data_IF_728310665574
#
_entry.id   IF_728310665574
#
_cell.length_a   1.000
_cell.length_b   1.000
_cell.length_c   1.000
_cell.angle_alpha   90.00
_cell.angle_beta   90.00
_cell.angle_gamma   90.00
#
_symmetry.space_group_name_H-M   'P 1'
#
loop_
_entity.id
_entity.type
_entity.pdbx_description
1 polymer ?
#
# COMPACT_ATOMS: atom_id res chain seq x y z
N UNK A 1 -5.02 5.47 -16.39
CA UNK A 1 -5.51 4.72 -15.22
C UNK A 1 -4.03 3.47 -15.07
N UNK A 2 -3.58 4.08 -13.86
CA UNK A 2 -2.18 3.02 -13.40
C UNK A 2 -2.70 1.33 -12.83
N UNK A 3 -2.98 0.40 -13.62
CA UNK A 3 -3.02 -0.56 -13.29
C UNK A 3 -2.54 -1.54 -12.14
N UNK A 4 -3.62 -1.54 -11.07
CA UNK A 4 -2.94 -2.14 -9.89
C UNK A 4 -2.87 -3.71 -10.61
N UNK A 5 -1.26 -4.37 -10.44
CA UNK A 5 -1.45 -5.65 -11.13
C UNK A 5 -2.00 -7.14 -10.46
N UNK A 6 -2.11 -7.89 -11.40
CA UNK A 6 -2.44 -8.98 -11.22
C UNK A 6 -1.89 -9.48 -9.75
N UNK A 7 -2.67 -10.71 -8.83
CA UNK A 7 -2.20 -11.26 -7.79
C UNK A 7 -1.61 -12.32 -8.50
N UNK A 8 -1.45 -12.83 -9.78
CA UNK A 8 -0.70 -13.73 -10.32
C UNK A 8 -0.12 -13.31 -11.91
N UNK A 9 1.01 -14.02 -12.29
CA UNK A 9 1.72 -13.48 -13.28
C UNK A 9 1.02 -14.46 -14.47
N UNK A 10 1.09 -13.67 -15.25
CA UNK A 10 0.63 -14.46 -17.15
C UNK A 10 1.54 -15.56 -17.12
N UNK A 11 2.59 -15.91 -16.59
CA UNK A 11 3.45 -17.00 -16.80
C UNK A 11 3.07 -18.44 -15.80
N UNK A 12 2.41 -17.78 -14.65
CA UNK A 12 1.67 -18.77 -13.69
C UNK A 12 0.73 -19.63 -14.39
N UNK A 13 -0.16 -18.35 -15.07
CA UNK A 13 -1.52 -19.02 -15.90
C UNK A 13 -1.61 -19.98 -16.80
N UNK A 14 -0.19 -19.41 -17.74
CA UNK A 14 0.16 -19.82 -18.98
C UNK A 14 0.65 -21.38 -18.28
N UNK A 15 1.53 -21.56 -17.33
CA UNK A 15 2.16 -22.96 -17.00
C UNK A 15 1.16 -23.69 -16.00
N UNK A 16 -0.15 -23.42 -15.55
CA UNK A 16 -0.90 -24.19 -14.84
C UNK A 16 -2.15 -24.89 -15.61
N UNK A 17 -2.33 -24.31 -17.10
CA UNK A 17 -2.82 -23.90 -18.35
C UNK A 17 -2.13 -25.34 -19.51
N UNK A 18 -0.90 -25.06 -19.76
CA UNK A 18 0.00 -25.92 -20.94
C UNK A 18 0.07 -25.03 -21.77
N UNK A 19 -0.49 -24.02 -21.81
CA UNK A 19 -0.49 -22.53 -22.56
C UNK A 19 0.77 -22.16 -22.94
N UNK A 20 1.41 -22.38 -23.73
CA UNK A 20 2.94 -21.87 -24.97
C UNK A 20 2.40 -20.54 -25.77
N UNK A 21 1.40 -20.25 -26.21
CA UNK A 21 1.06 -19.10 -27.05
C UNK A 21 0.71 -18.22 -26.38
N UNK A 22 1.11 -17.09 -27.31
CA UNK A 22 1.51 -15.59 -26.46
C UNK A 22 0.03 -14.57 -27.35
N UNK A 23 -1.09 -14.95 -28.14
CA UNK A 23 -1.88 -14.40 -28.94
C UNK A 23 -3.13 -13.98 -27.81
N UNK A 24 -3.45 -15.20 -26.33
CA UNK A 24 -4.29 -14.13 -25.59
C UNK A 24 -3.45 -13.68 -24.16
N UNK A 25 -2.36 -13.52 -24.43
CA UNK A 25 -1.83 -12.80 -23.14
C UNK A 25 -2.42 -11.81 -22.38
N UNK A 26 -3.17 -10.78 -23.57
CA UNK A 26 -3.20 -9.54 -23.26
C UNK A 26 -4.60 -9.73 -22.48
N UNK A 27 -5.77 -10.80 -23.29
CA UNK A 27 -6.59 -11.30 -22.28
C UNK A 27 -7.10 -12.49 -20.86
N UNK A 28 -5.93 -12.66 -20.80
CA UNK A 28 -5.07 -13.28 -20.08
C UNK A 28 -4.92 -11.98 -18.75
N UNK A 29 -4.29 -10.80 -19.04
CA UNK A 29 -3.72 -9.99 -17.81
C UNK A 29 -5.03 -9.67 -17.67
N UNK A 30 -6.19 -9.10 -18.61
CA UNK A 30 -7.81 -8.11 -18.07
C UNK A 30 -8.16 -9.60 -17.23
N UNK A 31 -8.00 -10.60 -17.31
CA UNK A 31 -9.15 -11.67 -16.36
C UNK A 31 -8.71 -11.81 -14.94
N UNK A 32 -7.07 -11.52 -15.32
CA UNK A 32 -6.39 -12.00 -13.78
C UNK A 32 -6.23 -10.75 -13.12
N UNK A 33 -6.23 -9.59 -13.67
CA UNK A 33 -6.46 -8.05 -12.98
C UNK A 33 -7.98 -8.06 -12.10
N UNK A 34 -9.15 -8.62 -13.05
CA UNK A 34 -10.19 -8.35 -12.15
C UNK A 34 -10.68 -9.56 -11.95
N UNK A 35 -10.29 -10.75 -11.78
CA UNK A 35 -10.38 -11.40 -10.32
C UNK A 35 -9.54 -11.35 -9.08
N UNK A 36 -8.44 -10.52 -9.15
CA UNK A 36 -7.77 -9.99 -8.39
C UNK A 36 -8.53 -8.89 -7.72
N UNK A 37 -9.10 -7.98 -8.06
CA UNK A 37 -9.96 -6.85 -7.64
C UNK A 37 -11.17 -7.57 -7.12
N UNK A 38 -11.83 -8.75 -7.61
CA UNK A 38 -13.07 -9.79 -7.16
C UNK A 38 -12.78 -10.50 -5.82
N UNK A 39 -11.28 -10.45 -5.69
CA UNK A 39 -10.61 -11.20 -4.01
C UNK A 39 -10.35 -9.78 -3.25
N UNK A 40 -10.24 -8.86 -4.11
CA UNK A 40 -10.25 -7.44 -3.34
C UNK A 40 -11.65 -6.85 -2.15
N UNK A 41 -12.05 -7.11 -3.60
CA UNK A 41 -13.91 -7.00 -3.02
C UNK A 41 -14.53 -7.92 -2.00
N UNK A 42 -14.40 -9.36 -2.60
CA UNK A 42 -14.48 -10.17 -1.71
C UNK A 42 -13.93 -10.04 -0.02
N UNK A 43 -12.89 -9.93 0.37
CA UNK A 43 -11.97 -9.79 1.68
C UNK A 43 -12.07 -8.06 2.12
N UNK A 44 -12.99 -7.74 0.88
CA UNK A 44 -13.10 -5.98 1.99
C UNK A 44 -11.85 -5.51 2.66
N UNK A 45 -10.41 -5.98 1.56
CA UNK A 45 -9.29 -5.38 1.82
C UNK A 45 -8.19 -5.41 0.55
N UNK A 46 -7.38 -4.59 0.78
CA UNK A 46 -6.76 -4.34 -0.87
C UNK A 46 -5.01 -4.97 -0.55
N UNK A 47 -4.84 -6.18 -1.42
CA UNK A 47 -3.54 -6.96 -0.80
C UNK A 47 -2.48 -5.81 -1.84
N UNK A 48 -2.87 -5.59 -2.66
CA UNK A 48 -1.85 -4.29 -3.27
C UNK A 48 -1.53 -3.01 -2.46
N UNK A 49 0.00 -2.36 -2.74
CA UNK A 49 0.36 -1.44 -1.93
C UNK A 49 0.56 -0.05 -3.01
N UNK A 50 -0.02 0.84 -2.30
CA UNK A 50 0.06 2.16 -2.82
C UNK A 50 0.29 3.34 -1.99
N UNK A 51 1.28 4.27 -2.42
CA UNK A 51 1.94 5.18 -1.40
C UNK A 51 0.86 6.38 -1.44
N UNK A 52 0.09 6.84 -1.15
CA UNK A 52 -0.86 7.75 -1.20
C UNK A 52 -1.20 8.78 0.36
N UNK A 53 -2.61 9.78 -0.29
CA UNK A 53 -2.96 10.61 0.87
C UNK A 53 -4.01 10.44 1.10
N UNK A 54 -4.65 9.87 2.59
CA UNK A 54 -5.97 9.90 2.94
C UNK A 54 -6.26 10.64 3.82
N UNK A 55 -7.82 11.45 3.80
CA UNK A 55 -8.07 11.87 4.46
C UNK A 55 -9.24 10.91 5.35
N UNK A 56 -9.64 11.78 6.75
CA UNK A 56 -10.44 11.02 7.89
C UNK A 56 -11.11 11.64 8.27
N UNK A 57 -12.88 11.77 8.85
CA UNK A 57 -13.00 12.48 10.13
C UNK A 57 -12.12 12.55 11.45
N UNK A 58 -12.32 13.31 11.92
CA UNK A 58 -11.74 14.04 13.52
C UNK A 58 -12.26 13.24 14.26
N UNK A 59 -11.27 12.37 15.05
CA UNK A 59 -11.70 11.58 16.49
C UNK A 59 -10.39 11.66 17.12
N UNK A 60 -10.60 10.44 18.65
CA UNK A 60 -9.57 10.28 19.13
C UNK A 60 -9.14 9.15 19.02
N UNK A 61 -9.81 8.22 18.13
CA UNK A 61 -9.22 6.89 17.47
C UNK A 61 -9.67 7.02 16.06
N UNK A 62 -8.69 6.60 15.37
CA UNK A 62 -9.27 6.27 14.01
C UNK A 62 -8.94 5.00 13.67
N UNK A 63 -10.37 4.80 12.97
CA UNK A 63 -9.90 3.69 12.43
C UNK A 63 -9.81 3.56 10.83
N UNK A 64 -8.74 2.84 10.52
CA UNK A 64 -8.16 2.85 9.17
C UNK A 64 -8.51 1.50 7.94
N UNK A 65 -8.43 2.26 7.02
CA UNK A 65 -7.83 0.74 6.02
C UNK A 65 -6.54 0.17 6.33
N UNK A 66 -6.19 -0.80 5.69
CA UNK A 66 -4.99 -1.06 5.82
C UNK A 66 -3.73 -0.19 5.72
N UNK A 67 -2.93 0.00 7.12
CA UNK A 67 -1.83 0.90 6.79
C UNK A 67 -0.48 0.18 7.30
N UNK A 68 0.41 0.42 6.34
CA UNK A 68 1.59 -0.27 6.61
C UNK A 68 2.63 0.62 7.16
N UNK A 69 2.65 2.09 6.66
CA UNK A 69 3.49 2.82 7.24
C UNK A 69 2.49 4.31 6.94
N UNK A 70 3.55 5.23 7.67
CA UNK A 70 2.92 6.46 7.95
C UNK A 70 3.97 7.72 8.07
N UNK A 71 4.36 7.97 6.77
CA UNK A 71 5.62 9.03 6.25
C UNK A 71 4.88 10.47 6.56
N UNK A 72 3.53 10.90 7.18
CA UNK A 72 2.92 12.28 8.13
C UNK A 72 1.22 11.86 8.25
N UNK A 73 1.41 12.55 9.54
CA UNK A 73 -0.16 12.58 10.33
C UNK A 73 -0.48 14.01 10.54
N UNK A 74 -1.56 14.39 9.95
CA UNK A 74 -1.43 16.20 9.90
C UNK A 74 -3.05 16.45 10.42
N UNK A 75 -3.32 17.37 11.54
CA UNK A 75 -5.03 17.65 11.22
C UNK A 75 -5.09 19.03 11.03
N UNK A 76 -6.42 19.18 10.76
CA UNK A 76 -6.99 20.81 10.57
C UNK A 76 -8.17 21.07 11.56
N UNK A 77 -7.35 22.08 12.61
CA UNK A 77 -8.21 22.25 13.59
C UNK A 77 -8.60 23.59 13.38
N UNK A 78 -8.14 24.42 12.25
CA UNK A 78 -9.18 25.48 11.99
C UNK A 78 -10.46 25.35 11.01
N UNK A 79 -10.65 24.21 10.83
CA UNK A 79 -11.51 23.61 9.51
C UNK A 79 -12.25 24.41 8.33
N UNK A 80 -10.67 24.60 8.15
CA UNK A 80 -10.52 25.65 6.46
C UNK A 80 -9.98 25.14 5.72
N UNK A 81 -9.49 23.86 5.86
CA UNK A 81 -9.17 23.10 4.91
C UNK A 81 -7.43 23.26 4.58
N UNK A 82 -6.83 23.68 5.60
CA UNK A 82 -4.94 23.71 5.92
C UNK A 82 -4.82 22.97 7.17
N UNK A 83 -4.12 21.70 7.00
CA UNK A 83 -3.40 20.78 7.89
C UNK A 83 -2.33 21.68 8.87
N UNK A 84 -2.41 22.46 9.73
CA UNK A 84 -1.49 23.13 10.37
C UNK A 84 -0.38 22.29 11.71
N UNK A 85 -1.10 21.54 12.51
CA UNK A 85 -0.30 20.44 13.03
C UNK A 85 -0.22 18.91 12.46
N UNK A 86 1.26 19.02 12.83
CA UNK A 86 2.03 18.01 12.38
C UNK A 86 2.18 16.78 13.96
N UNK A 87 2.09 15.69 13.69
CA UNK A 87 2.20 14.68 14.76
C UNK A 87 2.96 13.93 14.81
N UNK A 88 3.86 14.21 15.76
CA UNK A 88 5.15 12.99 16.06
C UNK A 88 5.14 11.48 16.27
N UNK A 89 5.63 10.57 16.07
CA UNK A 89 5.60 9.53 16.21
C UNK A 89 4.99 8.72 17.39
N UNK A 90 5.54 10.17 18.52
CA UNK A 90 5.09 9.78 20.20
C UNK A 90 3.95 10.14 20.41
N UNK A 91 3.54 11.06 19.80
CA UNK A 91 1.60 11.76 20.00
C UNK A 91 0.38 10.42 19.26
N UNK A 92 0.95 9.52 18.74
CA UNK A 92 -0.32 8.45 18.76
C UNK A 92 0.56 7.17 18.96
N UNK A 93 -0.53 6.27 19.11
CA UNK A 93 -0.16 4.51 19.03
C UNK A 93 -0.81 4.08 17.80
N UNK A 94 0.05 2.95 17.40
CA UNK A 94 -0.97 2.11 16.61
C UNK A 94 -1.00 0.93 16.80
N UNK A 95 -2.13 0.16 16.37
CA UNK A 95 -2.55 -1.05 16.46
C UNK A 95 -3.13 -1.70 15.58
N UNK A 96 -2.78 -2.89 14.90
CA UNK A 96 -3.50 -3.98 13.51
C UNK A 96 -2.88 -5.31 13.81
N UNK A 97 -2.47 -6.11 13.29
CA UNK A 97 -2.32 -7.61 13.16
C UNK A 97 -3.38 -8.03 13.09
N UNK A 98 -4.30 -7.70 12.08
CA UNK A 98 -5.74 -8.19 11.64
C UNK A 98 -6.81 -8.64 12.80
N UNK A 99 -7.09 -9.63 12.95
CA UNK A 99 -8.25 -9.81 14.05
C UNK A 99 -7.49 -10.14 15.80
N UNK A 100 -6.28 -9.85 15.84
CA UNK A 100 -6.09 -9.62 17.28
C UNK A 100 -5.45 -8.36 17.71
N UNK A 101 -5.35 -7.12 16.83
CA UNK A 101 -5.67 -5.80 17.23
C UNK A 101 -4.17 -5.40 17.95
N UNK A 102 -3.35 -5.92 17.81
CA UNK A 102 -2.27 -5.95 18.74
C UNK A 102 -1.09 -4.37 18.44
N UNK A 103 -0.68 -4.41 19.49
CA UNK A 103 0.33 -3.46 19.68
C UNK A 103 1.05 -3.09 18.65
N UNK A 104 1.28 -2.16 18.10
CA UNK A 104 2.67 -1.68 16.18
C UNK A 104 2.71 -3.26 15.87
N UNK A 105 1.59 -4.03 15.50
CA UNK A 105 1.65 -5.26 14.57
C UNK A 105 0.89 -4.53 13.27
N UNK A 106 1.86 -5.05 12.11
CA UNK A 106 0.90 -4.53 10.52
C UNK A 106 0.16 -5.58 10.26
N UNK A 107 -0.86 -5.29 9.32
CA UNK A 107 -0.77 -3.79 8.78
C UNK A 107 -1.81 -2.48 10.24
N UNK A 108 -1.55 -1.54 10.59
CA UNK A 108 -2.43 -0.92 11.00
C UNK A 108 -3.72 -0.73 10.56
N UNK A 109 -4.54 -0.75 11.52
CA UNK A 109 -5.94 -0.84 11.33
C UNK A 109 -6.75 -0.02 12.13
N UNK A 110 -5.94 0.97 13.28
CA UNK A 110 -6.36 2.08 14.40
C UNK A 110 -5.18 2.83 14.76
N UNK A 111 -5.37 3.91 14.85
CA UNK A 111 -4.69 4.95 15.83
C UNK A 111 -5.50 5.55 16.71
N UNK A 112 -4.59 5.50 18.11
CA UNK A 112 -4.92 6.16 18.95
C UNK A 112 -4.24 7.12 19.65
N UNK A 113 -4.56 8.61 20.23
CA UNK A 113 -4.00 9.53 20.73
C UNK A 113 -3.10 9.30 22.00
N UNK A 114 -1.91 9.07 21.65
CA UNK A 114 -1.14 9.18 22.84
C UNK A 114 -1.13 9.73 24.64
N UNK A 115 -1.75 9.45 25.18
CA UNK A 115 -2.59 10.43 26.41
C UNK A 115 -0.81 11.15 26.96
N UNK A 116 0.24 10.27 26.39
CA UNK A 116 1.26 11.16 27.17
C UNK A 116 2.01 12.54 25.87
N UNK A 117 2.05 12.59 24.95
CA UNK A 117 1.47 12.99 23.43
C UNK A 117 1.63 14.42 24.07
N UNK A 118 1.38 15.42 22.64
CA UNK A 118 1.07 16.49 22.66
C UNK A 118 -0.18 17.00 22.30
N UNK A 119 -1.04 16.13 21.86
CA UNK A 119 -2.58 16.39 21.69
C UNK A 119 -3.27 15.51 22.08
N UNK A 120 -4.43 16.17 22.71
CA UNK A 120 -5.93 15.65 23.13
C UNK A 120 -6.79 14.45 22.33
N UNK A 121 -6.60 15.04 20.68
CA UNK A 121 -7.44 14.20 20.18
C UNK A 121 -6.62 14.74 18.22
N UNK A 122 -7.24 13.71 17.40
CA UNK A 122 -7.43 14.42 16.23
C UNK A 122 -8.17 15.22 15.25
N UNK A 123 -8.36 16.21 15.78
CA UNK A 123 -9.21 17.21 15.37
C UNK A 123 -10.45 16.58 15.64
N UNK A 124 -11.06 16.39 16.81
CA UNK A 124 -12.22 15.51 17.06
C UNK A 124 -13.44 16.90 16.79
N UNK A 125 -14.28 16.18 16.20
CA UNK A 125 -15.47 16.76 15.78
C UNK A 125 -15.73 17.30 14.51
N UNK A 126 -14.05 18.00 13.37
CA UNK A 126 -14.55 18.30 12.46
C UNK A 126 -14.61 16.93 11.26
N UNK A 127 -14.98 17.39 10.36
CA UNK A 127 -15.03 16.47 9.13
C UNK A 127 -13.72 16.73 8.30
N UNK A 128 -13.47 15.61 7.89
CA UNK A 128 -12.06 15.98 6.60
C UNK A 128 -11.23 16.04 7.22
N UNK A 129 -10.55 16.51 8.99
CA UNK A 129 -9.90 17.12 10.02
C UNK A 129 -8.94 16.29 9.84
N UNK A 130 -8.65 15.35 9.72
CA UNK A 130 -7.72 14.29 9.61
C UNK A 130 -6.33 13.82 8.37
N UNK A 131 -5.25 14.29 7.48
CA UNK A 131 -4.83 13.83 6.82
C UNK A 131 -3.43 12.89 7.15
N UNK A 132 -3.54 11.68 6.42
CA UNK A 132 -2.38 10.75 7.01
C UNK A 132 -1.73 10.37 5.43
N UNK A 133 -0.58 10.67 5.17
CA UNK A 133 0.26 10.17 4.24
C UNK A 133 1.20 8.84 4.12
N UNK A 134 0.95 8.17 3.95
CA UNK A 134 1.71 7.09 3.93
C UNK A 134 1.48 5.97 2.83
N UNK A 135 2.07 4.49 3.43
CA UNK A 135 1.95 3.58 2.36
C UNK A 135 0.51 2.40 2.50
N UNK A 136 -0.23 2.41 2.30
CA UNK A 136 -1.46 1.80 2.34
C UNK A 136 -1.90 0.17 1.67
N UNK A 137 -2.22 -0.63 1.75
CA UNK A 137 -2.69 -2.11 1.70
C UNK A 137 -2.29 -3.10 2.66
N UNK A 138 -2.64 -4.16 2.56
CA UNK A 138 -2.03 -4.96 3.43
C UNK A 138 -0.55 -5.67 3.03
N UNK A 139 0.03 -5.98 1.65
CA UNK A 139 1.11 -6.43 1.50
C UNK A 139 1.26 -7.40 1.34
N UNK A 140 1.90 -8.07 2.46
CA UNK A 140 2.47 -9.44 3.14
C UNK A 140 2.03 -9.33 4.64
N UNK A 141 1.48 -8.27 5.08
CA UNK A 141 1.25 -8.75 6.45
C UNK A 141 2.55 -8.38 7.70
N UNK A 142 2.70 -7.95 7.24
CA UNK A 142 4.07 -8.27 7.90
C UNK A 142 5.36 -7.05 7.82
N UNK A 143 5.49 -6.48 6.77
CA UNK A 143 6.10 -5.94 6.58
C UNK A 143 6.11 -4.79 6.47
N UNK A 144 6.60 -3.54 6.76
CA UNK A 144 6.13 -1.93 6.26
C UNK A 144 6.22 -1.82 4.93
N UNK A 145 7.39 -2.19 4.00
CA UNK A 145 7.96 -2.65 2.64
C UNK A 145 8.01 -3.47 2.51
N UNK A 146 6.67 -4.04 2.02
CA UNK A 146 6.56 -5.65 1.63
C UNK A 146 7.29 -5.36 -0.33
N UNK A 147 7.56 -4.68 -0.87
CA UNK A 147 7.99 -4.28 -2.10
C UNK A 147 9.44 -3.49 -2.21
N UNK A 148 10.35 -4.15 -1.70
CA UNK A 148 11.72 -3.35 -1.47
C UNK A 148 11.90 -3.46 -3.12
N UNK A 149 12.22 -2.16 -3.54
CA UNK A 149 12.56 -2.27 -5.26
C UNK A 149 14.80 -2.87 -4.59
N UNK A 150 14.66 -3.61 -5.03
CA UNK A 150 16.07 -4.34 -4.73
C UNK A 150 16.99 -3.99 -5.98
N UNK A 151 16.51 -3.42 -6.94
CA UNK A 151 17.19 -2.55 -7.40
C UNK A 151 16.38 -1.53 -8.61
N UNK A 152 17.48 -0.57 -8.89
CA UNK A 152 16.73 0.69 -9.98
C UNK A 152 17.28 0.11 -11.15
N UNK A 153 16.69 0.79 -12.51
CA UNK A 153 17.19 1.06 -13.94
C UNK A 153 17.95 2.31 -14.38
N UNK A 154 19.27 1.90 -14.76
CA UNK A 154 20.31 2.81 -14.59
C UNK A 154 20.40 3.62 -15.98
N UNK A 155 19.07 2.79 -17.19
CA UNK A 155 19.11 3.60 -18.49
C UNK A 155 17.64 3.66 -18.73
N UNK A 156 17.65 4.94 -20.20
CA UNK A 156 16.13 5.13 -20.23
C UNK A 156 15.37 3.95 -21.21
N UNK A 157 14.33 3.73 -21.07
CA UNK A 157 13.83 2.66 -21.21
C UNK A 157 13.20 2.89 -22.74
N UNK A 158 13.74 2.01 -24.19
CA UNK A 158 13.57 2.27 -25.22
C UNK A 158 12.37 0.87 -25.63
N UNK A 159 11.40 1.04 -26.34
CA UNK A 159 10.34 -0.04 -26.81
C UNK A 159 11.32 -0.71 -27.84
N UNK A 160 10.89 -1.78 -27.56
CA UNK A 160 11.62 -3.14 -28.13
C UNK A 160 12.80 -3.43 -27.19
N UNK A 161 13.34 -3.21 -26.57
CA UNK A 161 14.20 -3.81 -25.74
C UNK A 161 14.55 -4.95 -24.93
N UNK A 162 15.30 -6.04 -25.18
CA UNK A 162 15.69 -6.93 -24.85
C UNK A 162 16.38 -7.18 -23.46
N UNK A 163 16.69 -6.34 -23.22
CA UNK A 163 17.67 -5.96 -21.96
C UNK A 163 17.53 -5.10 -20.71
N UNK A 164 17.79 -5.10 -20.21
CA UNK A 164 17.58 -3.98 -18.57
C UNK A 164 18.22 -3.72 -18.09
N UNK A 165 19.44 -2.77 -18.41
CA UNK A 165 20.54 -2.46 -17.50
C UNK A 165 20.17 -2.01 -15.99
N UNK A 166 20.47 -2.42 -14.73
CA UNK A 166 19.92 -2.68 -13.52
C UNK A 166 20.96 -2.20 -12.56
N UNK A 167 21.04 -1.74 -11.31
CA UNK A 167 22.44 -1.63 -10.53
C UNK A 167 22.51 -2.63 -9.88
N UNK A 168 21.93 -3.66 -9.39
CA UNK A 168 22.51 -4.64 -8.84
C UNK A 168 21.50 -6.05 -9.25
N UNK A 169 21.81 -7.06 -9.26
CA UNK A 169 21.02 -8.35 -9.39
C UNK A 169 21.21 -9.53 -8.47
N UNK A 170 21.78 -8.87 -7.28
CA UNK A 170 22.23 -9.78 -5.79
C UNK A 170 20.71 -10.50 -5.70
N UNK A 171 19.87 -10.07 -5.89
CA UNK A 171 18.17 -10.85 -5.07
C UNK A 171 17.24 -10.92 -6.15
N UNK A 172 18.14 -10.78 -7.29
CA UNK A 172 17.24 -11.37 -9.01
C UNK A 172 17.47 -12.51 -9.54
N UNK A 173 15.93 -13.07 -9.55
CA UNK A 173 16.42 -14.68 -9.74
C UNK A 173 15.72 -14.43 -11.45
N UNK A 174 15.90 -15.59 -11.94
CA UNK A 174 15.40 -16.19 -13.23
C UNK A 174 13.92 -16.83 -12.77
N UNK A 175 12.98 -15.64 -13.70
CA UNK A 175 11.52 -15.85 -13.03
C UNK A 175 11.01 -14.99 -12.24
N UNK A 176 11.57 -14.13 -11.69
CA UNK A 176 11.70 -12.65 -10.78
C UNK A 176 10.19 -11.77 -12.01
N UNK A 177 9.27 -11.58 -11.56
CA UNK A 177 8.51 -10.39 -12.39
C UNK A 177 9.15 -9.45 -11.86
N UNK A 178 9.89 -8.33 -12.79
CA UNK A 178 10.41 -6.80 -12.62
C UNK A 178 9.02 -6.03 -12.93
N UNK A 179 8.87 -5.29 -11.38
CA UNK A 179 7.92 -3.72 -12.15
C UNK A 179 8.28 -2.90 -11.95
N UNK A 180 8.03 -2.31 -13.10
CA UNK A 180 8.78 -1.51 -14.42
C UNK A 180 7.86 0.03 -14.25
#
# INVERSE_FOLDING_TARGET
MAGYGSYCTIADIKGALGITSTTDDTVMRKHAEAASRSIDNYCNRRFYVTTETKTFDGATTLWLPDLLSITTLKTDEGNDGTFENTYATTDYIKYGGGLEDSLNKLPYTRLEINPNGDYASFASGYKVGVQIAGTWGYGDGISATPYIADTTITEDLTAGESAIDVTSVTNLSAGNTILI
#
